data_IF_408564094670
#
_entry.id   IF_408564094670
#
_cell.length_a   1.000
_cell.length_b   1.000
_cell.length_c   1.000
_cell.angle_alpha   90.00
_cell.angle_beta   90.00
_cell.angle_gamma   90.00
#
_symmetry.space_group_name_H-M   'P 1'
#
loop_
_entity.id
_entity.type
_entity.pdbx_description
1 polymer ?
#
# COMPACT_ATOMS: atom_id res chain seq x y z
N UNK A 1 -8.67 -15.56 -15.82
CA UNK A 1 -8.12 -14.73 -14.32
C UNK A 1 -8.42 -15.58 -12.93
N UNK A 2 -6.87 -15.41 -12.53
CA UNK A 2 -6.40 -17.00 -11.58
C UNK A 2 -7.49 -16.48 -10.17
N UNK A 3 -8.11 -17.06 -9.48
CA UNK A 3 -8.76 -17.04 -8.30
C UNK A 3 -7.56 -16.98 -7.22
N UNK A 4 -7.18 -15.89 -6.21
CA UNK A 4 -6.58 -16.21 -4.47
C UNK A 4 -6.93 -17.07 -3.99
N UNK A 5 -6.38 -18.13 -3.70
CA UNK A 5 -6.68 -19.64 -2.95
C UNK A 5 -6.46 -18.91 -1.38
N UNK A 6 -7.08 -19.27 -0.44
CA UNK A 6 -7.36 -19.05 1.46
C UNK A 6 -5.44 -20.44 1.25
N UNK A 7 -4.83 -19.55 2.06
CA UNK A 7 -3.87 -20.58 2.48
C UNK A 7 -3.95 -21.84 3.33
N UNK A 8 -5.52 -20.98 4.53
CA UNK A 8 -5.55 -22.22 5.48
C UNK A 8 -6.35 -23.40 5.15
N UNK A 9 -7.49 -22.88 4.55
CA UNK A 9 -8.71 -23.76 4.08
C UNK A 9 -8.68 -24.36 2.33
N UNK A 10 -7.52 -23.72 1.55
CA UNK A 10 -7.65 -23.34 0.59
C UNK A 10 -8.74 -23.68 -0.78
N UNK A 11 -9.65 -23.28 -0.43
CA UNK A 11 -11.05 -22.21 -0.80
C UNK A 11 -10.66 -20.86 -1.68
N UNK A 12 -11.38 -20.73 -2.49
CA UNK A 12 -11.12 -19.27 -3.36
C UNK A 12 -11.42 -18.24 -2.59
N UNK A 13 -10.63 -17.32 -2.28
CA UNK A 13 -10.59 -15.75 -1.87
C UNK A 13 -12.01 -14.85 -1.92
N UNK A 14 -13.04 -14.15 -1.75
CA UNK A 14 -13.46 -13.55 -2.27
C UNK A 14 -13.36 -12.02 -2.32
N UNK A 15 -13.42 -10.78 -3.44
CA UNK A 15 -12.87 -9.59 -3.15
C UNK A 15 -13.72 -8.64 -1.97
N UNK A 16 -13.14 -8.22 -1.20
CA UNK A 16 -14.29 -7.09 -0.75
C UNK A 16 -13.73 -5.85 -0.82
N UNK A 17 -14.69 -4.51 -1.18
CA UNK A 17 -14.37 -3.61 -1.28
C UNK A 17 -14.14 -2.48 -0.30
N UNK A 18 -13.36 -1.98 0.28
CA UNK A 18 -13.10 -0.84 2.00
C UNK A 18 -13.02 0.43 1.24
N UNK A 19 -12.67 1.12 1.61
CA UNK A 19 -12.57 2.79 1.65
C UNK A 19 -10.49 2.65 0.71
N UNK A 20 -10.03 1.76 1.82
CA UNK A 20 -8.78 1.59 1.69
C UNK A 20 -8.65 0.98 -0.03
N UNK A 21 -9.44 0.33 -0.44
CA UNK A 21 -8.79 -0.47 -1.56
C UNK A 21 -9.67 -1.64 -1.68
N UNK A 22 -8.76 -3.06 -2.06
CA UNK A 22 -9.47 -4.00 -2.36
C UNK A 22 -9.10 -5.13 -1.02
N UNK A 23 -9.57 -5.78 0.08
CA UNK A 23 -9.42 -7.01 0.52
C UNK A 23 -9.65 -8.36 -0.20
N UNK A 24 -9.09 -9.33 0.13
CA UNK A 24 -9.39 -10.76 -0.06
C UNK A 24 -10.13 -11.50 0.83
N UNK A 25 -10.89 -11.98 1.10
CA UNK A 25 -11.43 -12.55 2.46
C UNK A 25 -12.14 -13.99 1.91
N UNK A 26 -11.58 -15.09 2.89
CA UNK A 26 -12.08 -16.67 3.08
C UNK A 26 -13.39 -16.37 3.99
N UNK A 27 -14.46 -16.88 2.80
CA UNK A 27 -16.04 -17.23 3.62
C UNK A 27 -16.07 -18.42 4.75
N UNK A 28 -14.87 -19.29 4.77
CA UNK A 28 -14.73 -20.32 5.49
C UNK A 28 -14.57 -20.24 6.92
N UNK A 29 -13.06 -19.08 6.69
CA UNK A 29 -12.12 -18.98 7.91
C UNK A 29 -12.30 -17.53 8.24
N UNK A 30 -12.61 -16.64 7.90
CA UNK A 30 -12.53 -15.22 7.64
C UNK A 30 -11.22 -14.80 7.97
N UNK A 31 -10.44 -15.44 7.45
CA UNK A 31 -8.78 -14.61 7.06
C UNK A 31 -8.74 -14.11 5.85
N UNK A 32 -8.26 -13.06 5.93
CA UNK A 32 -7.98 -11.72 5.10
C UNK A 32 -6.65 -11.56 4.22
N UNK A 33 -6.27 -11.32 3.32
CA UNK A 33 -5.23 -11.28 1.87
C UNK A 33 -5.33 -9.60 1.77
N UNK A 34 -3.93 -9.12 2.18
CA UNK A 34 -3.67 -7.78 2.11
C UNK A 34 -2.52 -7.33 1.15
N UNK A 35 -2.72 -6.72 0.35
CA UNK A 35 -1.64 -6.23 -0.50
C UNK A 35 -1.29 -4.79 0.62
N UNK A 36 0.57 -4.75 0.46
CA UNK A 36 0.83 -3.68 1.13
C UNK A 36 1.06 -2.17 0.79
N UNK A 37 0.23 -1.71 -0.21
CA UNK A 37 -0.52 -0.44 -0.66
C UNK A 37 -1.99 0.36 -0.60
N UNK A 38 -2.68 -1.42 0.03
CA UNK A 38 -4.03 -1.09 0.39
C UNK A 38 -3.80 -1.17 2.04
N UNK A 39 -2.90 -1.64 2.27
CA UNK A 39 -3.00 -1.92 3.86
C UNK A 39 -2.19 -0.33 4.50
N UNK A 40 -1.34 0.03 3.72
CA UNK A 40 -0.81 1.66 4.49
C UNK A 40 -1.96 2.78 4.41
N UNK A 41 -3.49 2.21 3.53
CA UNK A 41 -4.15 3.21 4.06
C UNK A 41 -5.49 2.88 4.80
N UNK A 42 -5.05 1.43 5.18
CA UNK A 42 -6.36 0.48 5.81
C UNK A 42 -5.27 1.27 7.36
N UNK A 43 -4.25 0.54 7.61
CA UNK A 43 -3.60 0.79 9.16
C UNK A 43 -3.25 2.13 8.94
N UNK A 44 -2.48 2.82 10.27
CA UNK A 44 -1.46 3.81 10.65
C UNK A 44 0.25 3.39 9.50
N UNK A 45 0.62 4.65 8.67
CA UNK A 45 1.85 3.81 8.70
C UNK A 45 2.97 3.34 9.10
N UNK A 46 3.19 3.87 10.48
CA UNK A 46 4.15 3.38 11.60
C UNK A 46 3.64 1.88 11.75
N UNK A 47 2.89 1.49 12.28
CA UNK A 47 2.05 0.04 12.12
C UNK A 47 2.54 -0.79 11.03
N UNK A 48 2.16 -0.10 9.82
CA UNK A 48 2.41 -1.27 8.52
C UNK A 48 4.19 -1.07 8.50
N UNK A 49 5.26 -0.43 8.53
CA UNK A 49 6.59 0.01 8.38
C UNK A 49 6.74 -0.89 9.90
N UNK A 50 6.80 -0.80 11.24
CA UNK A 50 6.74 -1.93 11.87
C UNK A 50 6.78 -3.33 11.36
N UNK A 51 5.56 -3.95 10.82
CA UNK A 51 5.04 -5.13 10.46
C UNK A 51 5.76 -5.79 9.77
N UNK A 52 6.23 -4.49 8.23
CA UNK A 52 7.00 -4.72 7.22
C UNK A 52 8.74 -4.74 7.99
N UNK A 53 8.95 -3.86 8.36
CA UNK A 53 10.69 -4.18 9.21
C UNK A 53 10.46 -5.44 10.12
N UNK A 54 9.91 -6.29 11.20
CA UNK A 54 9.68 -7.14 11.93
C UNK A 54 9.70 -8.61 10.56
N UNK A 55 8.55 -8.13 9.66
CA UNK A 55 8.72 -9.43 8.74
C UNK A 55 10.15 -9.46 7.89
N UNK A 56 10.79 -8.66 7.53
CA UNK A 56 12.24 -8.35 6.91
C UNK A 56 13.00 -9.15 7.69
N UNK A 57 13.40 -8.89 9.01
CA UNK A 57 14.65 -9.39 9.61
C UNK A 57 13.82 -10.22 10.91
N UNK A 58 13.12 -10.49 11.00
CA UNK A 58 12.94 -12.06 11.92
C UNK A 58 11.65 -12.81 11.11
N UNK A 59 11.53 -12.68 10.06
CA UNK A 59 10.57 -13.65 9.50
C UNK A 59 11.16 -15.22 8.98
N UNK A 60 10.70 -16.41 9.41
CA UNK A 60 10.97 -17.58 9.01
C UNK A 60 10.27 -18.40 7.78
N UNK A 61 10.55 -19.67 7.26
CA UNK A 61 9.59 -20.27 6.05
C UNK A 61 8.17 -20.37 6.74
N UNK A 62 6.77 -20.51 6.14
CA UNK A 62 5.90 -20.85 6.79
C UNK A 62 5.31 -22.40 5.90
N UNK A 63 4.93 -23.07 6.23
CA UNK A 63 4.28 -24.23 5.50
C UNK A 63 2.55 -23.16 4.43
N UNK A 64 2.05 -22.41 4.95
CA UNK A 64 1.50 -21.86 4.24
C UNK A 64 2.03 -21.36 2.61
N UNK A 65 1.14 -21.35 1.96
CA UNK A 65 1.16 -20.88 -0.12
C UNK A 65 0.60 -19.74 0.15
N UNK A 66 1.55 -18.58 -1.07
CA UNK A 66 0.76 -17.53 -1.09
C UNK A 66 -0.44 -17.26 -1.35
N UNK A 67 -1.76 -17.10 -1.60
CA UNK A 67 -3.04 -16.70 -2.24
C UNK A 67 -2.77 -16.36 -3.87
N UNK A 68 -1.47 -15.79 -3.79
CA UNK A 68 -1.47 -14.75 -5.15
C UNK A 68 -0.55 -15.86 -6.49
N UNK A 69 0.82 -16.22 -5.75
CA UNK A 69 2.08 -16.50 -6.56
C UNK A 69 2.34 -18.57 -6.14
N UNK A 70 1.92 -18.90 -4.64
CA UNK A 70 1.72 -20.12 -4.45
C UNK A 70 3.10 -20.30 -4.16
N UNK A 71 3.96 -19.56 -4.03
CA UNK A 71 5.54 -19.57 -3.11
C UNK A 71 5.00 -19.75 -1.50
N UNK A 72 5.73 -19.78 -0.74
CA UNK A 72 5.57 -20.29 0.63
C UNK A 72 5.84 -18.94 1.36
N UNK A 73 4.82 -19.00 2.03
CA UNK A 73 4.61 -17.51 2.91
C UNK A 73 6.19 -17.82 4.09
N UNK A 74 6.10 -16.62 4.57
CA UNK A 74 7.37 -16.43 5.89
C UNK A 74 6.21 -15.94 6.73
N UNK A 75 6.41 -16.49 7.94
CA UNK A 75 5.50 -15.97 9.19
C UNK A 75 6.28 -15.23 10.15
N UNK A 76 6.30 -14.43 10.74
CA UNK A 76 6.98 -13.82 11.75
C UNK A 76 5.75 -13.34 12.84
N UNK A 77 6.06 -13.10 13.79
CA UNK A 77 5.32 -12.30 15.42
C UNK A 77 5.32 -11.31 14.85
N UNK A 78 4.41 -10.03 14.90
CA UNK A 78 3.72 -9.30 15.47
C UNK A 78 3.15 -8.95 17.45
N UNK A 79 3.74 -7.45 17.97
CA UNK A 79 3.55 -7.68 19.60
C UNK A 79 2.34 -6.54 19.02
N UNK A 80 1.05 -6.99 19.52
CA UNK A 80 0.23 -5.97 19.68
C UNK A 80 -0.44 -5.64 21.13
N UNK A 81 -1.02 -4.66 21.87
CA UNK A 81 -1.19 -4.92 23.18
C UNK A 81 -1.09 -6.37 24.46
N UNK A 82 0.29 -6.40 24.58
CA UNK A 82 0.81 -7.11 25.07
C UNK A 82 0.09 -8.94 24.53
N UNK A 83 -0.64 -8.66 23.18
CA UNK A 83 -0.27 -10.45 22.61
C UNK A 83 0.35 -10.69 21.36
N UNK A 84 1.02 -11.62 21.19
CA UNK A 84 1.70 -11.59 20.56
C UNK A 84 1.01 -12.74 18.95
N UNK A 85 0.66 -12.05 17.89
CA UNK A 85 0.02 -12.20 17.03
C UNK A 85 1.27 -13.18 16.17
N UNK A 86 0.87 -14.20 15.32
CA UNK A 86 1.83 -14.41 13.87
C UNK A 86 0.78 -14.19 12.83
N UNK A 87 1.98 -13.24 11.91
CA UNK A 87 1.22 -13.14 10.38
C UNK A 87 2.13 -13.97 9.55
N UNK A 88 1.73 -13.89 8.50
CA UNK A 88 2.43 -14.47 6.93
C UNK A 88 2.58 -13.72 6.28
N UNK A 89 3.11 -13.56 5.64
CA UNK A 89 3.87 -12.31 4.61
C UNK A 89 4.28 -13.14 2.97
N UNK A 90 4.63 -12.43 1.98
CA UNK A 90 4.63 -13.06 0.51
C UNK A 90 5.60 -11.60 0.48
N UNK A 91 6.77 -11.89 0.23
CA UNK A 91 8.32 -10.76 -0.18
C UNK A 91 7.77 -10.33 -1.38
N UNK A 92 7.37 -11.62 -2.04
CA UNK A 92 7.16 -11.22 -3.85
C UNK A 92 5.86 -10.97 -4.21
N UNK A 93 5.32 -10.88 -3.90
CA UNK A 93 3.48 -10.43 -3.86
C UNK A 93 3.63 -8.82 -2.56
N UNK A 94 3.89 -9.15 -1.84
CA UNK A 94 4.06 -7.77 -1.34
C UNK A 94 2.33 -8.10 -0.20
N UNK A 95 2.16 -9.17 0.01
CA UNK A 95 0.95 -9.41 0.25
C UNK A 95 1.14 -10.07 2.00
N UNK A 96 0.34 -9.51 2.95
CA UNK A 96 0.30 -10.23 4.01
C UNK A 96 -1.21 -10.83 4.04
N UNK A 97 -1.48 -12.33 5.16
CA UNK A 97 -1.73 -12.60 5.42
C UNK A 97 -2.27 -12.67 6.55
N UNK A 98 -3.81 -12.08 7.14
CA UNK A 98 -4.11 -12.37 8.34
C UNK A 98 -5.22 -13.45 8.99
N UNK A 99 -5.28 -13.95 9.87
CA UNK A 99 -6.20 -14.89 10.12
C UNK A 99 -7.66 -14.34 10.99
N UNK A 100 -8.39 -14.72 11.42
CA UNK A 100 -9.77 -14.34 11.65
C UNK A 100 -9.45 -13.75 13.20
N UNK A 101 -9.73 -12.10 12.92
CA UNK A 101 -9.49 -11.19 13.55
C UNK A 101 -8.17 -9.82 13.80
N UNK A 102 -7.11 -10.99 13.10
CA UNK A 102 -5.91 -10.26 13.29
C UNK A 102 -6.02 -8.91 13.15
N UNK A 103 -6.16 -8.94 11.63
CA UNK A 103 -6.26 -7.01 10.90
C UNK A 103 -7.41 -6.18 11.98
N UNK A 104 -7.78 -6.44 12.52
CA UNK A 104 -8.91 -5.73 13.47
C UNK A 104 -7.84 -5.35 14.73
N UNK A 105 -7.21 -6.21 14.76
CA UNK A 105 -6.43 -5.79 15.80
C UNK A 105 -4.99 -4.98 16.14
N UNK A 106 -4.74 -3.80 14.75
CA UNK A 106 -3.79 -2.85 14.72
C UNK A 106 -4.61 -1.89 14.42
N UNK A 107 -4.12 -0.65 14.62
CA UNK A 107 -4.49 0.46 14.56
C UNK A 107 -5.18 0.74 12.99
N UNK A 108 -6.27 1.54 12.96
CA UNK A 108 -6.72 2.13 11.18
C UNK A 108 -6.52 3.17 11.18
N UNK A 109 -5.66 3.66 10.12
CA UNK A 109 -5.49 4.56 9.64
C UNK A 109 -6.66 5.77 9.70
N UNK A 110 -6.78 6.99 10.10
CA UNK A 110 -7.52 8.05 10.09
C UNK A 110 -8.03 8.37 8.80
N UNK A 111 -9.63 7.83 9.08
CA UNK A 111 -10.54 7.97 8.01
C UNK A 111 -10.13 9.53 7.07
N UNK A 112 -9.62 9.60 6.06
CA UNK A 112 -9.39 10.77 5.50
C UNK A 112 -10.56 11.30 5.23
N UNK A 113 -10.83 12.44 5.75
CA UNK A 113 -12.36 13.30 5.86
C UNK A 113 -12.58 13.20 4.17
N UNK A 114 -13.32 13.04 3.26
CA UNK A 114 -13.56 13.21 2.12
C UNK A 114 -13.80 14.73 1.50
N UNK A 115 -14.10 15.64 2.68
CA UNK A 115 -14.38 16.87 2.75
C UNK A 115 -12.54 17.60 2.41
N UNK A 116 -11.83 17.02 3.56
CA UNK A 116 -10.27 17.87 3.32
C UNK A 116 -9.55 17.62 2.52
N UNK A 117 -9.85 16.35 1.65
CA UNK A 117 -8.99 15.61 0.45
C UNK A 117 -9.61 16.89 -0.95
N UNK A 118 -11.00 16.97 -0.56
CA UNK A 118 -11.51 17.58 -1.94
C UNK A 118 -11.41 19.13 -2.08
N UNK A 119 -10.98 19.79 -0.11
CA UNK A 119 -10.35 21.25 -0.10
C UNK A 119 -8.64 20.85 -0.61
N UNK A 120 -8.26 20.77 -0.07
CA UNK A 120 -6.93 20.19 -0.84
C UNK A 120 -6.56 20.58 -2.19
N UNK A 121 -7.47 19.60 -2.84
CA UNK A 121 -7.35 19.26 -4.06
C UNK A 121 -7.81 20.91 -4.64
N UNK A 122 -9.33 21.47 -4.15
CA UNK A 122 -9.42 22.47 -4.90
C UNK A 122 -8.71 23.75 -4.67
N UNK A 123 -7.81 23.64 -3.49
CA UNK A 123 -6.87 25.20 -2.89
C UNK A 123 -5.54 24.48 -4.22
N UNK A 124 -5.19 23.38 -4.23
CA UNK A 124 -3.85 23.24 -5.54
C UNK A 124 -4.39 23.47 -6.47
N UNK A 125 -5.78 23.16 -7.17
CA UNK A 125 -6.45 23.84 -8.47
C UNK A 125 -6.23 25.15 -8.38
N UNK A 126 -6.92 26.07 -7.75
CA UNK A 126 -6.93 27.37 -7.50
C UNK A 126 -5.14 27.64 -7.38
N UNK A 127 -4.25 27.53 -6.70
CA UNK A 127 -3.33 28.23 -6.74
C UNK A 127 -2.67 27.48 -8.65
N UNK A 128 -3.15 26.63 -8.91
CA UNK A 128 -2.44 26.18 -9.96
C UNK A 128 -2.90 27.51 -11.09
N UNK A 129 -4.11 27.43 -10.90
CA UNK A 129 -4.76 28.40 -12.18
C UNK A 129 -4.29 29.75 -11.76
N UNK A 130 -4.14 30.31 -10.67
CA UNK A 130 -3.21 31.77 -10.18
C UNK A 130 -2.01 31.70 -10.87
N UNK A 131 -1.50 30.69 -10.65
CA UNK A 131 -0.12 30.40 -11.52
C UNK A 131 -0.08 30.63 -12.56
N UNK A 132 -1.01 29.84 -13.62
CA UNK A 132 -1.04 30.23 -14.78
C UNK A 132 -1.60 31.30 -15.62
N UNK A 133 -2.01 31.82 -14.59
CA UNK A 133 -2.79 33.41 -15.28
C UNK A 133 -1.94 34.41 -15.00
N UNK A 134 -1.49 34.17 -13.94
CA UNK A 134 0.41 35.42 -13.69
C UNK A 134 1.52 35.42 -14.88
N UNK A 135 1.50 34.59 -15.61
CA UNK A 135 2.48 33.90 -16.42
C UNK A 135 1.99 34.62 -18.23
N UNK A 136 2.45 35.32 -18.44
CA UNK A 136 2.34 35.63 -19.43
C UNK A 136 3.64 34.48 -20.66
N UNK A 137 2.75 33.51 -21.09
CA UNK A 137 3.68 32.26 -21.72
C UNK A 137 4.06 33.13 -23.01
N UNK A 138 5.32 33.62 -22.72
CA UNK A 138 6.16 34.28 -24.51
C UNK A 138 6.76 32.68 -24.68
N UNK A 139 6.62 32.76 -25.55
CA UNK A 139 7.39 31.54 -26.30
C UNK A 139 8.72 31.21 -25.94
N UNK A 140 9.51 32.24 -25.83
CA UNK A 140 10.95 32.30 -25.15
C UNK A 140 11.03 31.63 -23.45
N UNK A 141 9.80 32.07 -22.64
CA UNK A 141 9.79 31.53 -21.10
C UNK A 141 9.29 30.02 -21.41
N UNK A 142 8.57 29.13 -22.57
CA UNK A 142 8.36 27.71 -22.67
C UNK A 142 9.43 27.52 -22.81
N UNK A 143 10.31 28.03 -24.20
CA UNK A 143 11.92 27.62 -24.50
C UNK A 143 12.61 27.28 -23.22
N UNK A 144 12.72 27.92 -22.54
CA UNK A 144 13.86 28.39 -21.20
C UNK A 144 13.72 26.98 -20.33
N UNK A 145 12.26 27.13 -20.04
CA UNK A 145 11.82 25.95 -19.06
C UNK A 145 11.67 24.82 -19.81
N UNK A 146 11.32 24.59 -20.92
CA UNK A 146 11.91 23.25 -22.09
C UNK A 146 13.24 22.75 -21.55
N UNK A 147 14.35 23.66 -21.80
CA UNK A 147 15.92 23.39 -21.96
C UNK A 147 16.41 23.50 -20.09
N UNK A 148 15.57 24.02 -19.41
CA UNK A 148 16.45 23.85 -18.05
C UNK A 148 15.95 21.92 -18.02
N UNK A 149 14.36 21.62 -17.66
CA UNK A 149 14.14 20.44 -17.63
C UNK A 149 14.82 19.68 -18.41
N UNK A 150 15.53 19.42 -19.72
CA UNK A 150 16.09 18.77 -20.64
C UNK A 150 17.63 18.87 -19.82
N UNK A 151 18.35 20.01 -19.55
CA UNK A 151 19.43 19.62 -18.55
C UNK A 151 19.30 18.72 -17.02
N UNK A 152 18.55 18.91 -16.68
CA UNK A 152 18.07 18.13 -15.33
C UNK A 152 18.12 16.66 -15.64
N UNK A 153 17.12 16.77 -16.83
CA UNK A 153 17.25 15.07 -17.13
C UNK A 153 18.75 14.57 -17.58
N UNK A 154 19.26 15.53 -18.45
CA UNK A 154 20.65 14.64 -18.76
C UNK A 154 21.92 14.83 -17.49
N UNK A 155 21.76 15.81 -16.57
CA UNK A 155 22.21 15.66 -15.20
C UNK A 155 22.05 14.18 -14.52
N UNK A 156 21.00 14.12 -14.60
CA UNK A 156 20.55 13.11 -13.67
C UNK A 156 20.70 11.19 -14.91
N UNK A 157 20.75 11.45 -16.26
CA UNK A 157 21.06 10.41 -16.81
C UNK A 157 22.71 9.54 -17.11
N UNK A 158 23.70 11.17 -16.97
CA UNK A 158 25.10 11.30 -17.15
C UNK A 158 26.17 10.98 -16.14
N UNK A 159 25.59 11.60 -14.56
CA UNK A 159 26.07 11.58 -13.86
C UNK A 159 25.76 10.82 -12.54
N UNK A 160 25.21 9.79 -13.12
CA UNK A 160 25.32 8.16 -11.98
C UNK A 160 25.99 7.24 -12.20
#
# INVERSE_FOLDING_TARGET
>A
MSSLICPTCRTSLNAMRVPAGLLWTCRTCAGTAVNSAVLRRYLKNETVNELWRTAMTQSTPSQRACPSCRQALRVFAASRDERRISLDLCKACQLMWFDTNELDAFPKAPEGKPAEIKRTLAMAEAQFEANVEGREWSAENVVAMALEIIIQIIRMVVLR
#
